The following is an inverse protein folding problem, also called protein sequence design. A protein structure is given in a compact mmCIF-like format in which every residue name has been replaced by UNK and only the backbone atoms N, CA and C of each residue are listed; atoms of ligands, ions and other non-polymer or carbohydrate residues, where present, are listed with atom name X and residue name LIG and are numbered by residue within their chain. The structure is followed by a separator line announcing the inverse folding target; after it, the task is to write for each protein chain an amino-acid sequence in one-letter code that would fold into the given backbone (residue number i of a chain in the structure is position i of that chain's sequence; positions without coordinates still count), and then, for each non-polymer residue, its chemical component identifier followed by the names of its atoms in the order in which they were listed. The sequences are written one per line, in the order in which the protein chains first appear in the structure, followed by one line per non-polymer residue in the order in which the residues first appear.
data_IF_782219965891
#
_entry.id   IF_782219965891
#
_cell.length_a   1.000
_cell.length_b   1.000
_cell.length_c   1.000
_cell.angle_alpha   90.00
_cell.angle_beta   90.00
_cell.angle_gamma   90.00
#
_symmetry.space_group_name_H-M   'P 1'
#
loop_
_entity.id
_entity.type
_entity.pdbx_description
1 polymer ?
#
# COMPACT_ATOMS: atom_id res chain seq x y z
N UNK A 1 -41.13 -13.23 -19.80
CA UNK A 1 -40.25 -13.77 -19.69
C UNK A 1 -39.34 -12.71 -20.63
N UNK A 2 -38.52 -11.99 -19.76
CA UNK A 2 -37.58 -10.78 -20.29
C UNK A 2 -36.07 -11.30 -19.80
N UNK A 3 -35.59 -11.76 -20.83
CA UNK A 3 -33.94 -12.61 -20.59
C UNK A 3 -33.20 -10.75 -20.59
N UNK A 4 -32.92 -10.52 -19.46
CA UNK A 4 -32.39 -9.36 -18.92
C UNK A 4 -30.96 -9.65 -19.83
N UNK A 5 -30.45 -8.72 -21.37
CA UNK A 5 -28.97 -8.79 -21.60
C UNK A 5 -27.99 -8.31 -20.34
N UNK A 6 -27.15 -9.07 -20.03
CA UNK A 6 -26.02 -9.55 -19.63
C UNK A 6 -24.79 -9.11 -21.14
N UNK A 7 -24.48 -7.27 -20.79
CA UNK A 7 -23.34 -6.90 -21.58
C UNK A 7 -22.52 -7.62 -21.62
N UNK A 8 -21.61 -8.28 -22.16
CA UNK A 8 -20.41 -8.89 -22.68
C UNK A 8 -19.30 -8.44 -21.89
N UNK A 9 -19.46 -8.27 -20.47
CA UNK A 9 -18.56 -7.82 -19.73
C UNK A 9 -17.32 -9.25 -20.06
N UNK A 10 -16.43 -8.46 -21.04
CA UNK A 10 -15.28 -9.45 -20.78
C UNK A 10 -14.34 -10.11 -19.83
N UNK A 11 -14.62 -11.20 -19.46
CA UNK A 11 -14.95 -11.54 -18.10
C UNK A 11 -12.64 -12.35 -18.46
N UNK A 12 -12.03 -12.06 -18.86
CA UNK A 12 -10.96 -12.18 -19.08
C UNK A 12 -9.92 -11.27 -18.56
N UNK A 13 -10.22 -9.82 -18.28
CA UNK A 13 -9.99 -8.49 -17.75
C UNK A 13 -9.56 -8.85 -16.03
N UNK A 14 -8.33 -8.84 -15.39
CA UNK A 14 -8.36 -8.39 -14.09
C UNK A 14 -9.55 -8.29 -13.10
N UNK A 15 -10.01 -6.91 -13.85
CA UNK A 15 -11.32 -6.10 -13.16
C UNK A 15 -12.59 -7.74 -13.04
N UNK A 16 -12.82 -8.79 -14.20
CA UNK A 16 -13.60 -9.55 -13.59
C UNK A 16 -14.02 -10.08 -12.31
N UNK A 17 -13.45 -10.00 -11.61
CA UNK A 17 -13.44 -10.16 -10.13
C UNK A 17 -14.32 -9.50 -9.61
N UNK A 18 -14.04 -8.09 -9.78
CA UNK A 18 -14.90 -7.05 -9.18
C UNK A 18 -16.40 -7.00 -9.49
N UNK A 19 -15.94 -7.31 -10.70
CA UNK A 19 -18.16 -7.64 -11.59
C UNK A 19 -18.44 -8.70 -10.74
N UNK A 20 -18.02 -9.87 -10.60
CA UNK A 20 -18.42 -10.87 -9.94
C UNK A 20 -18.86 -10.35 -8.19
N UNK A 21 -18.11 -9.88 -7.76
CA UNK A 21 -18.19 -8.84 -6.10
C UNK A 21 -19.38 -8.44 -6.20
N UNK A 22 -19.22 -7.34 -7.38
CA UNK A 22 -20.79 -6.70 -7.19
C UNK A 22 -22.09 -7.15 -7.16
N UNK A 23 -21.84 -8.28 -8.35
CA UNK A 23 -23.45 -8.90 -8.43
C UNK A 23 -23.31 -9.88 -7.64
N UNK A 24 -22.68 -10.40 -6.67
CA UNK A 24 -22.77 -11.04 -5.11
C UNK A 24 -22.86 -10.18 -4.28
N UNK A 25 -23.41 -8.91 -3.96
CA UNK A 25 -22.71 -7.95 -2.86
C UNK A 25 -21.55 -8.05 -1.87
N UNK A 26 -20.10 -8.69 -1.96
CA UNK A 26 -19.26 -8.94 -1.69
C UNK A 26 -18.68 -7.71 -1.69
N UNK A 27 -18.28 -6.68 -0.23
CA UNK A 27 -16.93 -5.86 -0.15
C UNK A 27 -15.93 -6.17 -0.37
N UNK A 28 -15.97 -4.97 -1.14
CA UNK A 28 -14.39 -4.90 -1.64
C UNK A 28 -13.70 -3.69 -1.98
N UNK A 29 -12.45 -3.48 -1.40
CA UNK A 29 -11.76 -2.32 -2.00
C UNK A 29 -10.39 -2.33 -3.15
N UNK A 30 -10.14 -1.97 -3.88
CA UNK A 30 -9.08 -1.66 -4.97
C UNK A 30 -8.14 -1.24 -3.93
N UNK A 31 -7.23 -2.04 -4.16
CA UNK A 31 -5.89 -1.80 -3.24
C UNK A 31 -4.50 -1.88 -3.81
N UNK A 32 -3.25 -1.14 -3.26
CA UNK A 32 -1.82 -1.19 -4.12
C UNK A 32 -1.89 -0.17 -5.30
N UNK A 33 -1.29 -0.62 -6.35
CA UNK A 33 -1.31 0.15 -7.77
C UNK A 33 -2.66 0.76 -7.97
N UNK A 34 -3.54 0.21 -8.05
CA UNK A 34 -4.75 0.60 -8.51
C UNK A 34 -5.37 1.65 -7.85
N UNK A 35 -5.26 1.59 -6.64
CA UNK A 35 -5.82 2.78 -5.65
C UNK A 35 -5.10 3.85 -5.49
N UNK A 36 -3.45 3.83 -6.06
CA UNK A 36 -2.36 4.78 -5.86
C UNK A 36 -2.84 5.89 -7.61
N UNK A 37 -3.03 4.83 -8.48
CA UNK A 37 -3.45 5.16 -10.19
C UNK A 37 -5.18 6.10 -9.64
N UNK A 38 -5.41 5.94 -9.22
CA UNK A 38 -7.34 6.72 -8.71
C UNK A 38 -6.69 7.77 -8.01
N UNK A 39 -5.88 7.86 -7.15
CA UNK A 39 -5.42 9.25 -6.57
C UNK A 39 -3.69 10.17 -7.31
N UNK A 40 -3.95 9.70 -8.47
CA UNK A 40 -3.23 10.07 -9.54
C UNK A 40 -1.42 9.84 -9.70
N UNK A 41 -1.29 8.81 -8.97
CA UNK A 41 0.60 8.33 -9.15
C UNK A 41 0.31 7.61 -10.71
N UNK A 42 1.72 7.51 -10.83
CA UNK A 42 2.07 7.04 -12.44
C UNK A 42 2.76 6.05 -12.24
N UNK A 43 2.34 5.18 -11.28
CA UNK A 43 2.87 3.91 -11.43
C UNK A 43 2.31 2.55 -12.30
N UNK A 44 3.19 1.92 -12.66
CA UNK A 44 2.18 0.54 -13.47
C UNK A 44 2.05 -0.35 -12.73
N UNK A 45 0.64 -0.84 -13.42
CA UNK A 45 -0.70 -1.77 -12.81
C UNK A 45 0.22 -2.99 -12.68
N UNK A 46 0.17 -3.77 -11.63
CA UNK A 46 0.70 -5.08 -12.44
C UNK A 46 -0.20 -6.38 -11.89
N UNK A 47 -0.72 -6.19 -10.67
CA UNK A 47 -1.52 -7.77 -10.08
C UNK A 47 -2.99 -7.00 -9.29
N UNK A 48 -3.99 -7.34 -9.99
CA UNK A 48 -5.17 -6.56 -8.99
C UNK A 48 -5.49 -7.34 -7.71
N UNK A 49 -4.94 -6.39 -6.74
CA UNK A 49 -5.01 -6.30 -5.24
C UNK A 49 -6.46 -5.44 -4.81
N UNK A 50 -7.02 -6.87 -3.87
CA UNK A 50 -8.63 -6.44 -3.63
C UNK A 50 -8.71 -6.86 -1.92
N UNK A 51 -8.83 -5.66 -1.30
CA UNK A 51 -8.89 -5.59 0.16
C UNK A 51 -10.43 -6.08 -0.33
N UNK A 52 -10.69 -7.52 1.27
CA UNK A 52 -12.22 -7.82 1.29
C UNK A 52 -12.35 -8.06 2.93
N UNK A 53 -13.56 -8.19 3.49
CA UNK A 53 -13.77 -8.19 4.98
C UNK A 53 -13.37 -10.05 4.95
N UNK A 54 -13.66 -11.11 3.94
CA UNK A 54 -13.21 -12.45 4.50
C UNK A 54 -13.00 -13.04 3.04
N UNK A 55 -11.15 -13.12 3.19
CA UNK A 55 -10.51 -13.66 2.16
C UNK A 55 -11.35 -14.63 1.96
N UNK A 56 -11.67 -15.87 2.57
CA UNK A 56 -12.33 -16.77 2.18
C UNK A 56 -13.85 -16.96 1.57
N UNK A 57 -14.78 -16.30 1.93
CA UNK A 57 -16.02 -15.73 1.31
C UNK A 57 -15.36 -15.82 -0.03
N UNK A 58 -14.82 -14.76 -0.07
CA UNK A 58 -14.60 -13.98 -1.93
C UNK A 58 -13.56 -15.14 -2.38
N UNK A 59 -12.71 -15.66 -1.73
CA UNK A 59 -12.48 -17.11 -2.65
C UNK A 59 -13.35 -18.01 -2.98
N UNK A 60 -14.33 -18.72 -2.15
CA UNK A 60 -14.91 -19.31 -2.35
C UNK A 60 -16.20 -18.95 -3.64
N UNK A 61 -16.41 -17.57 -3.48
CA UNK A 61 -16.97 -16.90 -4.75
C UNK A 61 -16.61 -17.06 -5.97
N UNK A 62 -15.59 -16.75 -5.98
CA UNK A 62 -14.56 -16.44 -7.32
C UNK A 62 -14.23 -18.04 -7.84
N UNK A 63 -14.06 -19.01 -6.87
CA UNK A 63 -14.14 -20.78 -7.28
C UNK A 63 -15.41 -20.72 -7.59
N UNK A 64 -16.15 -20.55 -6.93
CA UNK A 64 -17.33 -21.40 -7.74
C UNK A 64 -18.27 -21.13 -8.80
N UNK A 65 -16.72 -20.05 -9.74
CA UNK A 65 -17.35 -19.60 -10.73
C UNK A 65 -15.89 -19.90 -11.75
N UNK A 66 -15.42 -20.83 -11.36
CA UNK A 66 -14.17 -21.31 -12.26
C UNK A 66 -12.71 -21.24 -11.85
N UNK A 67 -12.59 -19.65 -11.08
CA UNK A 67 -11.51 -19.39 -10.71
C UNK A 67 -10.67 -20.78 -10.06
N UNK A 68 -9.13 -20.25 -10.47
CA UNK A 68 -8.23 -21.48 -9.24
C UNK A 68 -7.21 -21.05 -9.43
N UNK A 69 -6.59 -21.74 -8.17
CA UNK A 69 -5.47 -20.98 -7.55
C UNK A 69 -3.69 -20.77 -8.51
N UNK A 70 -3.51 -19.48 -8.17
CA UNK A 70 -2.56 -19.27 -9.09
C UNK A 70 -1.16 -18.95 -8.78
N UNK A 71 0.07 -19.74 -9.53
CA UNK A 71 1.23 -19.19 -8.46
C UNK A 71 1.32 -17.75 -8.90
N UNK A 72 2.62 -16.63 -7.82
CA UNK A 72 3.07 -15.54 -8.25
C UNK A 72 3.87 -15.91 -8.82
N UNK A 73 4.30 -14.77 -9.60
CA UNK A 73 5.62 -14.44 -10.32
C UNK A 73 6.82 -14.69 -9.32
N UNK A 74 7.85 -15.30 -9.65
CA UNK A 74 9.27 -15.44 -8.79
C UNK A 74 9.84 -14.01 -8.63
N UNK A 75 9.16 -13.31 -9.52
CA UNK A 75 9.40 -11.68 -9.32
C UNK A 75 9.12 -10.86 -8.88
N UNK A 76 7.67 -10.96 -8.29
CA UNK A 76 6.84 -10.32 -7.70
C UNK A 76 7.47 -9.88 -6.16
N UNK A 77 7.57 -8.65 -5.83
CA UNK A 77 7.65 -8.15 -4.67
C UNK A 77 6.88 -8.74 -3.45
N UNK A 78 7.28 -8.64 -2.19
CA UNK A 78 6.69 -9.22 -0.88
C UNK A 78 5.32 -8.20 -0.88
N UNK A 79 4.23 -8.74 -1.28
CA UNK A 79 3.32 -7.78 -1.27
C UNK A 79 2.60 -7.62 0.29
N UNK A 80 2.56 -8.54 1.27
CA UNK A 80 2.66 -8.70 2.52
C UNK A 80 2.75 -9.40 3.13
N UNK A 81 2.70 -9.05 4.23
CA UNK A 81 3.54 -9.68 5.80
C UNK A 81 2.75 -11.31 5.88
N UNK A 82 4.13 -12.29 5.52
CA UNK A 82 3.27 -13.39 5.71
C UNK A 82 3.34 -14.25 6.92
N UNK A 83 3.59 -12.93 8.16
CA UNK A 83 3.89 -13.30 9.35
C UNK A 83 2.25 -13.12 10.23
N UNK A 84 1.23 -12.65 9.63
CA UNK A 84 0.17 -11.96 9.98
C UNK A 84 -1.15 -11.55 8.78
N UNK A 85 -0.48 -11.55 7.50
CA UNK A 85 -1.43 -11.41 6.39
C UNK A 85 -2.24 -12.50 5.97
N UNK A 86 -3.23 -13.11 5.71
CA UNK A 86 -3.72 -13.74 5.17
C UNK A 86 -4.24 -13.76 3.58
N UNK A 87 -4.31 -13.96 2.74
CA UNK A 87 -3.91 -14.01 1.16
C UNK A 87 -4.14 -15.12 0.74
N UNK A 88 -4.72 -14.65 -0.71
CA UNK A 88 -5.40 -15.80 -1.63
C UNK A 88 -4.87 -15.15 -3.33
N UNK A 89 -3.86 -15.61 -4.40
CA UNK A 89 -4.10 -15.38 -5.55
C UNK A 89 -4.83 -16.40 -5.81
N UNK A 90 -5.87 -15.81 -7.35
CA UNK A 90 -6.46 -16.82 -8.11
C UNK A 90 -6.56 -16.39 -9.43
N UNK A 91 -6.44 -16.77 -10.33
CA UNK A 91 -6.50 -16.52 -11.70
C UNK A 91 -7.94 -17.45 -12.58
N UNK A 92 -8.25 -16.85 -13.73
CA UNK A 92 -9.37 -17.41 -14.42
C UNK A 92 -8.73 -17.81 -15.67
N UNK A 93 -8.22 -18.94 -16.26
CA UNK A 93 -7.61 -19.17 -17.70
C UNK A 93 -6.16 -19.32 -17.24
N UNK A 94 -4.97 -19.08 -18.22
CA UNK A 94 -3.77 -19.54 -17.98
C UNK A 94 -2.95 -18.56 -17.93
N UNK A 95 -3.46 -17.12 -17.89
CA UNK A 95 -2.76 -15.95 -18.02
C UNK A 95 -2.04 -15.58 -16.75
N UNK A 96 -0.94 -15.77 -16.69
CA UNK A 96 -0.46 -14.75 -15.19
C UNK A 96 -0.98 -13.73 -14.58
N UNK A 97 -1.42 -12.85 -15.77
CA UNK A 97 -1.67 -11.47 -15.84
C UNK A 97 -3.21 -10.99 -15.78
N UNK A 98 -4.00 -11.99 -15.60
CA UNK A 98 -5.48 -12.27 -15.34
C UNK A 98 -5.59 -12.85 -13.69
N UNK A 99 -4.80 -12.50 -12.81
CA UNK A 99 -4.54 -13.11 -11.66
C UNK A 99 -5.02 -12.10 -10.61
N UNK A 100 -6.11 -12.06 -9.80
CA UNK A 100 -6.45 -11.31 -8.55
C UNK A 100 -5.88 -11.82 -6.98
N UNK A 101 -5.49 -10.86 -6.60
CA UNK A 101 -5.17 -10.57 -5.82
C UNK A 101 -5.90 -10.76 -4.25
N UNK A 102 -6.49 -11.56 -3.05
CA UNK A 102 -7.41 -10.90 -2.14
C UNK A 102 -6.73 -11.49 -1.04
N UNK A 103 -6.80 -10.35 -0.36
CA UNK A 103 -6.20 -9.65 0.99
C UNK A 103 -7.49 -9.55 2.04
N UNK A 104 -7.04 -9.95 3.61
CA UNK A 104 -8.06 -9.09 4.33
C UNK A 104 -7.77 -7.68 4.68
N UNK A 105 -9.16 -7.22 4.94
CA UNK A 105 -9.07 -5.99 5.22
C UNK A 105 -8.67 -5.52 6.82
N UNK A 106 -8.70 -6.11 7.41
CA UNK A 106 -9.09 -6.57 8.84
C UNK A 106 -6.89 -5.89 9.66
N UNK A 107 -6.24 -6.36 8.62
CA UNK A 107 -4.88 -5.71 8.74
C UNK A 107 -4.48 -4.24 8.26
N UNK A 108 -5.81 -3.40 7.77
CA UNK A 108 -5.63 -2.15 7.69
C UNK A 108 -6.29 -1.24 8.12
N UNK A 109 -5.72 -0.52 9.19
CA UNK A 109 -6.87 0.75 9.76
C UNK A 109 -7.44 1.50 8.97
N UNK A 110 -8.94 1.72 9.14
CA UNK A 110 -9.71 2.65 8.97
C UNK A 110 -10.05 2.52 7.23
N UNK A 111 -10.07 1.30 6.62
CA UNK A 111 -10.45 0.65 5.63
C UNK A 111 -11.25 0.18 5.83
N UNK A 112 -12.53 0.48 5.04
CA UNK A 112 -14.08 -0.57 5.26
C UNK A 112 -14.33 -0.86 3.94
N UNK A 113 -14.31 -2.29 3.17
CA UNK A 113 -14.57 -2.97 1.95
C UNK A 113 -16.08 -2.17 1.69
N UNK A 114 -16.30 -1.36 0.41
CA UNK A 114 -17.58 -0.97 0.26
C UNK A 114 -18.21 -2.30 -0.44
N UNK A 115 -19.83 -2.14 -0.26
CA UNK A 115 -20.61 -3.29 -1.39
C UNK A 115 -21.61 -2.33 -2.26
N UNK A 116 -20.91 -1.15 -2.67
CA UNK A 116 -21.66 -1.02 -3.39
C UNK A 116 -21.98 -0.89 -4.67
N UNK A 117 -22.66 -0.45 -5.70
CA UNK A 117 -22.44 -0.52 -7.36
C UNK A 117 -21.63 0.30 -8.12
N UNK A 118 -21.48 1.44 -7.56
CA UNK A 118 -20.68 2.20 -8.00
C UNK A 118 -19.12 2.01 -7.71
N UNK A 119 -18.08 1.50 -8.61
CA UNK A 119 -17.00 1.39 -8.90
C UNK A 119 -15.59 2.59 -8.10
N UNK A 120 -16.50 3.36 -8.36
CA UNK A 120 -15.46 5.21 -7.28
C UNK A 120 -15.78 4.97 -5.73
N UNK A 121 -16.89 4.45 -5.55
CA UNK A 121 -16.87 3.85 -3.69
C UNK A 121 -15.96 2.55 -3.19
N UNK A 122 -15.24 2.00 -4.28
CA UNK A 122 -14.53 0.75 -3.92
C UNK A 122 -12.79 1.08 -3.24
N UNK A 123 -12.73 2.74 -4.02
CA UNK A 123 -11.55 3.45 -3.44
C UNK A 123 -11.74 4.23 -2.21
N UNK A 124 -10.82 3.72 -1.64
CA UNK A 124 -10.53 3.91 -0.35
C UNK A 124 -10.02 5.67 -0.55
N UNK A 125 -10.33 6.96 0.27
CA UNK A 125 -10.66 8.30 0.31
C UNK A 125 -8.66 8.16 0.35
N UNK A 126 -7.64 9.39 -0.06
CA UNK A 126 -6.51 9.48 -0.05
C UNK A 126 -5.64 10.11 1.14
N UNK A 127 -6.35 10.20 2.53
CA UNK A 127 -5.81 10.89 3.87
C UNK A 127 -6.16 8.67 4.50
N UNK A 128 -7.36 8.38 3.90
CA UNK A 128 -7.24 7.00 4.55
C UNK A 128 -6.38 5.93 3.84
N UNK A 129 -6.15 6.01 2.62
CA UNK A 129 -5.05 5.05 2.32
C UNK A 129 -3.74 5.21 2.39
N UNK A 130 -3.59 6.40 2.86
CA UNK A 130 -1.75 6.87 3.11
C UNK A 130 -2.12 6.69 4.54
N UNK A 131 -2.62 6.60 5.67
CA UNK A 131 -2.66 6.25 7.15
C UNK A 131 -2.26 4.99 6.96
N UNK A 132 -3.21 3.87 6.19
CA UNK A 132 -3.36 2.96 6.15
C UNK A 132 -1.97 2.30 6.07
N UNK A 133 -1.35 2.78 4.66
CA UNK A 133 0.26 2.62 4.68
C UNK A 133 0.83 3.00 5.19
N UNK A 134 1.03 3.90 5.55
CA UNK A 134 2.09 4.10 6.49
C UNK A 134 1.71 3.95 8.33
N UNK A 135 0.90 3.47 8.86
CA UNK A 135 0.29 2.34 9.69
C UNK A 135 0.97 1.49 9.16
N UNK A 136 0.98 0.55 8.54
CA UNK A 136 1.35 -0.85 8.57
C UNK A 136 2.90 -0.85 7.64
N UNK A 137 3.41 0.41 7.29
CA UNK A 137 4.91 0.18 6.96
C UNK A 137 5.41 0.42 8.57
N UNK A 138 4.63 1.46 9.52
CA UNK A 138 5.38 1.57 10.76
C UNK A 138 5.30 -0.16 11.49
N UNK A 139 4.24 -0.85 11.40
CA UNK A 139 3.75 -1.95 12.21
C UNK A 139 4.39 -3.52 11.66
N UNK A 140 4.75 -3.63 10.51
CA UNK A 140 5.38 -4.57 9.96
C UNK A 140 7.06 -4.95 10.63
N UNK A 141 7.61 -6.30 10.81
CA UNK A 141 9.00 -6.32 11.02
C UNK A 141 9.25 -6.93 9.58
N UNK A 142 8.71 -7.59 8.78
CA UNK A 142 8.81 -8.21 7.31
C UNK A 142 9.45 -6.73 6.93
N UNK A 143 10.90 -7.12 6.42
CA UNK A 143 11.57 -5.75 5.51
C UNK A 143 10.92 -5.83 3.96
N UNK A 144 11.26 -7.60 3.69
CA UNK A 144 10.42 -7.14 2.19
C UNK A 144 9.12 -6.69 1.92
N UNK A 145 8.67 -6.78 2.74
CA UNK A 145 6.92 -5.96 2.87
C UNK A 145 7.05 -4.51 2.79
N UNK A 146 7.86 -3.78 4.45
CA UNK A 146 8.06 -2.73 4.06
C UNK A 146 8.98 -1.83 3.18
N UNK A 147 9.63 -2.65 2.66
CA UNK A 147 10.25 -1.88 1.20
C UNK A 147 8.86 -1.64 0.39
N UNK A 148 8.34 -3.29 -0.02
CA UNK A 148 7.52 -2.62 -1.05
C UNK A 148 6.52 -1.54 -0.25
N UNK A 149 5.82 -0.85 0.82
CA UNK A 149 5.48 -0.28 1.26
C UNK A 149 6.09 1.17 0.93
N UNK A 150 7.28 1.08 1.26
CA UNK A 150 8.41 2.39 1.45
C UNK A 150 7.75 2.99 -0.55
N UNK A 151 7.66 2.25 -0.80
CA UNK A 151 7.98 2.60 -2.63
C UNK A 151 6.41 2.59 -2.67
N UNK A 152 5.43 2.52 -2.82
CA UNK A 152 3.66 2.91 -2.82
C UNK A 152 4.14 3.67 -2.22
N UNK A 153 4.48 4.53 -1.04
CA UNK A 153 4.35 6.11 -0.18
C UNK A 153 5.15 6.58 -1.10
N UNK A 154 6.03 6.31 -1.59
CA UNK A 154 7.33 6.93 -2.53
C UNK A 154 6.33 7.66 -3.60
N UNK A 155 6.15 6.34 -4.61
CA UNK A 155 5.13 7.06 -5.41
C UNK A 155 3.74 8.15 -5.29
N UNK A 156 3.18 7.74 -3.98
CA UNK A 156 2.27 8.99 -3.40
C UNK A 156 2.67 10.78 -3.34
N UNK A 157 4.05 10.55 -2.44
CA UNK A 157 4.68 11.68 -2.31
C UNK A 157 5.29 12.60 -3.60
N UNK A 158 5.57 11.41 -4.98
CA UNK A 158 6.09 11.75 -5.96
C UNK A 158 5.28 12.57 -7.15
N UNK A 159 4.03 12.12 -7.10
CA UNK A 159 3.10 11.79 -8.22
C UNK A 159 1.66 12.54 -7.68
N UNK A 160 1.41 12.84 -6.15
CA UNK A 160 -0.02 13.17 -5.85
C UNK A 160 0.50 14.44 -5.22
N UNK A 161 0.31 15.51 -5.76
CA UNK A 161 0.38 16.88 -5.16
C UNK A 161 -0.67 17.18 -3.59
N UNK A 162 -1.75 16.45 -3.96
CA UNK A 162 -2.75 16.95 -2.65
C UNK A 162 -2.20 16.44 -1.52
N UNK A 163 -1.01 15.47 -1.21
CA UNK A 163 -0.35 15.20 -0.09
C UNK A 163 0.28 16.35 0.31
N UNK A 164 0.65 17.47 -0.44
CA UNK A 164 1.65 18.44 0.16
C UNK A 164 0.74 19.99 0.50
N UNK A 165 -0.89 19.36 0.51
CA UNK A 165 -1.55 20.62 1.00
C UNK A 165 -2.01 20.48 2.58
N UNK A 166 -2.09 21.63 3.45
CA UNK A 166 -2.58 21.46 4.52
C UNK A 166 -3.70 20.81 4.89
N UNK A 167 -4.63 20.87 4.10
CA UNK A 167 -5.79 20.06 4.50
C UNK A 167 -5.43 18.70 3.93
N UNK A 168 -4.68 18.19 3.68
CA UNK A 168 -4.41 16.75 3.83
C UNK A 168 -4.01 16.40 4.64
N UNK A 169 -2.88 17.27 5.22
CA UNK A 169 -2.25 17.18 6.78
C UNK A 169 -3.31 17.29 7.58
N UNK A 170 -4.18 17.89 7.71
CA UNK A 170 -5.42 18.19 8.69
C UNK A 170 -6.45 16.87 8.57
N UNK A 171 -6.65 16.46 7.48
CA UNK A 171 -7.24 15.47 7.62
C UNK A 171 -6.84 14.10 7.53
N UNK A 172 -5.41 14.12 8.36
CA UNK A 172 -4.47 12.70 8.63
C UNK A 172 -4.68 12.58 10.29
N UNK A 173 -4.66 11.33 11.07
CA UNK A 173 -5.10 11.39 11.96
C UNK A 173 -3.49 11.72 12.76
N UNK A 174 -3.38 12.67 14.02
CA UNK A 174 -2.44 13.03 14.90
C UNK A 174 -1.08 12.26 14.38
N UNK A 175 -1.17 11.12 15.15
CA UNK A 175 -0.24 9.76 15.21
C UNK A 175 0.69 9.81 14.14
N UNK A 176 -0.10 10.49 12.65
CA UNK A 176 0.41 9.83 11.70
C UNK A 176 1.12 11.52 10.83
N UNK A 177 0.67 12.19 11.38
CA UNK A 177 1.08 13.61 10.79
C UNK A 177 2.36 14.14 10.33
N UNK A 178 3.01 13.35 11.88
CA UNK A 178 4.65 14.35 11.48
C UNK A 178 5.30 13.04 10.44
N UNK A 179 5.49 11.79 10.63
CA UNK A 179 5.41 11.04 9.25
C UNK A 179 5.37 11.34 7.81
N UNK A 180 4.62 12.31 7.83
CA UNK A 180 4.63 12.79 6.57
C UNK A 180 4.86 14.11 6.09
N UNK A 181 5.07 15.00 7.20
CA UNK A 181 5.83 15.78 7.17
C UNK A 181 7.65 15.44 7.13
N UNK A 182 7.63 14.58 7.99
CA UNK A 182 9.37 14.21 8.37
C UNK A 182 9.51 13.54 6.35
N UNK A 183 8.58 12.57 6.04
CA UNK A 183 8.85 12.03 4.48
C UNK A 183 9.03 13.61 3.59
N UNK A 184 8.16 14.70 3.54
CA UNK A 184 8.42 15.59 2.94
C UNK A 184 9.42 16.57 3.18
N UNK A 185 10.24 16.56 4.05
CA UNK A 185 11.15 17.38 4.45
C UNK A 185 12.75 16.57 3.85
N UNK A 186 12.17 15.50 3.06
CA UNK A 186 13.44 14.87 2.54
C UNK A 186 14.80 14.40 3.09
N UNK A 187 14.74 14.89 4.30
CA UNK A 187 16.03 15.16 5.35
C UNK A 187 15.87 13.68 6.52
N UNK A 188 15.27 12.92 6.36
CA UNK A 188 15.39 11.59 6.33
C UNK A 188 15.44 10.23 5.45
N UNK A 189 16.55 9.08 5.69
CA UNK A 189 16.08 7.85 5.17
C UNK A 189 14.94 7.15 5.22
N UNK A 190 13.29 7.70 4.99
CA UNK A 190 12.72 6.59 5.64
C UNK A 190 12.56 4.88 5.31
N UNK A 191 13.34 4.31 4.48
CA UNK A 191 13.54 2.55 4.66
C UNK A 191 13.83 2.35 5.85
N UNK A 192 15.19 3.12 6.57
CA UNK A 192 15.96 2.27 7.40
C UNK A 192 15.54 2.05 8.88
N UNK A 193 15.90 1.37 9.23
CA UNK A 193 15.43 0.75 10.50
C UNK A 193 15.39 1.34 11.98
N UNK A 194 16.67 2.47 11.95
CA UNK A 194 16.97 3.34 12.63
C UNK A 194 15.74 4.93 12.43
N UNK A 195 15.35 4.62 10.65
CA UNK A 195 14.34 6.04 10.80
C UNK A 195 13.13 5.54 11.52
N UNK A 196 12.77 3.64 10.75
CA UNK A 196 11.07 3.35 11.28
C UNK A 196 11.11 3.58 13.11
N UNK A 197 12.00 3.08 13.64
CA UNK A 197 12.38 3.11 14.97
C UNK A 197 11.98 4.40 15.31
N UNK A 198 12.37 5.71 14.36
CA UNK A 198 12.36 6.82 15.13
C UNK A 198 10.92 7.48 14.97
N UNK A 199 10.62 7.32 14.33
CA UNK A 199 8.75 7.31 13.01
C UNK A 199 8.26 6.39 14.59
N UNK A 200 8.03 5.08 14.74
CA UNK A 200 6.74 4.29 16.14
C UNK A 200 7.52 5.18 17.25
N UNK A 201 8.56 5.52 17.44
CA UNK A 201 8.44 6.70 18.87
C UNK A 201 7.58 7.56 18.88
N UNK A 202 8.12 8.71 17.45
CA UNK A 202 7.24 9.65 18.01
C UNK A 202 5.50 9.49 17.37
N UNK A 203 4.99 8.72 16.75
CA UNK A 203 3.89 8.30 17.05
C UNK A 203 3.61 7.77 18.01
N UNK A 204 3.58 6.70 19.21
CA UNK A 204 3.80 6.26 20.51
C UNK A 204 3.46 7.75 20.82
N UNK A 205 4.28 8.56 21.09
CA UNK A 205 4.33 10.19 21.82
C UNK A 205 2.99 11.22 21.16
N UNK A 206 2.71 10.46 19.92
CA UNK A 206 1.33 11.19 19.39
C UNK A 206 -0.28 10.96 19.87
N UNK A 207 0.55 9.53 20.02
CA UNK A 207 -0.88 8.88 20.73
C UNK A 207 -1.65 9.29 22.05
N UNK A 208 -0.42 9.04 22.80
CA UNK A 208 -0.26 9.65 23.71
C UNK A 208 -0.32 11.30 24.71
N UNK A 209 -0.94 11.95 23.32
CA UNK A 209 -0.99 13.48 23.45
C UNK A 209 0.34 14.03 23.81
N UNK A 210 1.83 13.75 23.94
CA UNK A 210 2.49 13.95 23.88
C UNK A 210 3.81 14.88 23.10
N UNK A 211 3.43 14.05 21.85
CA UNK A 211 4.05 14.68 20.43
C UNK A 211 3.73 15.98 20.57
N UNK A 212 4.48 17.38 19.64
CA UNK A 212 4.36 18.34 19.21
C UNK A 212 4.53 18.36 18.22
N UNK A 213 3.76 18.40 17.03
CA UNK A 213 4.13 18.84 15.58
C UNK A 213 5.07 19.86 15.14
N UNK A 214 6.19 18.98 14.23
CA UNK A 214 6.91 19.88 13.78
C UNK A 214 6.91 20.34 12.58
N UNK A 215 6.73 21.16 11.98
CA UNK A 215 6.53 21.47 10.68
C UNK A 215 7.85 21.45 9.55
N UNK A 216 9.11 21.77 10.53
CA UNK A 216 10.29 21.41 9.81
C UNK A 216 11.02 20.28 9.83
N UNK A 217 10.19 19.46 10.20
CA UNK A 217 10.75 17.59 10.28
C UNK A 217 11.20 17.04 11.87
N UNK A 218 11.07 16.35 12.19
CA UNK A 218 12.14 15.78 13.19
C UNK A 218 13.48 14.92 13.01
N UNK A 219 14.37 15.22 11.96
CA UNK A 219 15.56 14.70 11.85
C UNK A 219 16.77 14.81 13.08
N UNK A 220 16.49 16.12 13.54
CA UNK A 220 18.08 16.48 14.60
C UNK A 220 17.16 15.60 15.94
N UNK A 221 16.21 15.09 15.94
CA UNK A 221 15.62 14.32 17.32
C UNK A 221 15.73 13.11 17.12
N UNK A 222 16.53 12.60 15.70
CA UNK A 222 16.54 11.24 15.48
C UNK A 222 16.58 10.30 14.35
N UNK A 223 16.21 9.44 13.58
CA UNK A 223 16.39 8.35 12.32
C UNK A 223 17.78 8.70 11.96
N UNK A 224 17.50 8.33 10.49
CA UNK A 224 18.94 8.41 10.00
C UNK A 224 18.52 9.93 8.61
N UNK A 225 19.35 10.76 9.26
CA UNK A 225 20.00 11.75 8.14
C UNK A 225 20.25 11.58 7.02
N UNK A 226 19.41 12.56 5.80
CA UNK A 226 20.57 12.35 4.48
C UNK A 226 21.03 13.50 4.83
N UNK A 227 22.12 14.02 4.95
CA UNK A 227 23.12 15.10 4.97
C UNK A 227 24.46 14.83 4.42
N UNK A 228 25.25 15.69 4.01
CA UNK A 228 26.74 15.89 3.34
C UNK A 228 27.63 14.16 4.35
N UNK A 229 27.17 14.39 5.48
CA UNK A 229 28.01 13.42 6.09
C UNK A 229 27.48 11.89 6.00
N UNK A 230 26.86 11.80 5.51
CA UNK A 230 26.20 10.48 5.27
C UNK A 230 26.82 10.23 3.64
N UNK A 231 26.23 11.32 3.13
CA UNK A 231 27.40 11.72 1.40
C UNK A 231 28.20 11.07 1.06
N UNK A 232 29.09 11.56 2.07
CA UNK A 232 30.89 11.28 2.04
C UNK A 232 31.03 9.80 2.83
N UNK A 233 29.88 9.20 3.32
CA UNK A 233 30.40 8.09 3.68
C UNK A 233 30.12 6.60 3.00
N UNK A 234 28.99 6.79 1.95
CA UNK A 234 27.96 6.10 1.06
C UNK A 234 29.53 6.31 -0.08
N UNK A 235 29.88 7.40 -0.40
CA UNK A 235 30.79 7.28 -1.52
C UNK A 235 31.99 6.73 -0.81
N UNK A 236 32.94 6.96 -0.01
CA UNK A 236 33.91 6.09 0.80
C UNK A 236 33.50 4.35 0.94
N UNK A 237 32.35 4.23 0.83
CA UNK A 237 32.01 2.94 0.73
C UNK A 237 31.92 2.22 -0.77
N UNK A 238 31.35 3.02 -1.35
CA UNK A 238 31.70 2.82 -2.96
C UNK A 238 32.42 2.31 -3.24
N UNK A 239 33.67 3.55 -3.36
CA UNK A 239 34.78 3.57 -3.42
C UNK A 239 35.59 2.33 -3.04
N UNK A 240 35.36 1.95 -1.46
CA UNK A 240 36.42 0.97 -1.11
C UNK A 240 35.24 -0.58 -1.94
N UNK A 241 34.41 -0.77 -1.66
CA UNK A 241 34.09 -1.85 -2.66
C UNK A 241 34.21 -2.27 -4.17
N UNK A 242 34.58 -0.93 -4.48
CA UNK A 242 35.32 -1.01 -6.13
C UNK A 242 37.10 -1.29 -5.78
N UNK A 243 37.48 -1.24 -5.28
CA UNK A 243 38.91 -1.54 -4.92
C UNK A 243 39.24 -2.99 -4.69
N UNK A 244 38.23 -3.34 -3.77
CA UNK A 244 37.92 -4.94 -3.63
C UNK A 244 37.53 -5.63 -4.52
N UNK A 245 36.99 -5.27 -5.69
CA UNK A 245 36.35 -5.72 -7.82
C UNK A 245 37.86 -5.62 -8.13
N UNK A 246 38.45 -5.07 -7.65
CA UNK A 246 39.80 -4.42 -9.25
C UNK A 246 41.14 -5.53 -8.74
#
# INVERSE_FOLDING_TARGET
MAATVVDSVDLNLPQAACHVFRARGIPYTYWFEYALRHHGSRTVVFTLYLLVVSVREAENCLRSLGWTSAERSPYDPQFYDPAVDEQVVLSRGDSEYDAVALMSSYQWPGIVPSADDNDRAHYAPLPQLYNALVQRLLDTDCWSFRMYLNLQISYLHLDCPALASPDFLAALPPDIRQFNLDWRSETLRMHTDATVQHERKIRAQAREGRWKLMYEGSAELGGTKIDREYEAKLLATLESNERQIS
#
